data_IF_833736969099
#
_entry.id   IF_833736969099
#
_cell.length_a   1.000
_cell.length_b   1.000
_cell.length_c   1.000
_cell.angle_alpha   90.00
_cell.angle_beta   90.00
_cell.angle_gamma   90.00
#
_symmetry.space_group_name_H-M   'P 1'
#
loop_
_entity.id
_entity.type
_entity.pdbx_description
1 polymer ?
#
# COMPACT_ATOMS: atom_id res chain seq x y z
N UNK A 1 -30.18 0.87 -29.77
CA UNK A 1 -29.41 1.24 -29.60
C UNK A 1 -28.63 0.86 -28.40
N UNK A 2 -27.39 0.48 -28.85
CA UNK A 2 -26.37 -0.29 -27.93
C UNK A 2 -25.81 0.71 -27.44
N UNK A 3 -25.81 1.14 -26.09
CA UNK A 3 -25.44 1.92 -25.04
C UNK A 3 -23.75 1.43 -25.08
N UNK A 4 -22.17 2.03 -25.83
CA UNK A 4 -21.19 1.80 -25.86
C UNK A 4 -21.24 2.34 -23.83
N UNK A 5 -20.69 1.29 -22.96
CA UNK A 5 -20.04 0.59 -21.85
C UNK A 5 -18.46 2.14 -21.74
N UNK A 6 -18.64 2.77 -20.76
CA UNK A 6 -17.48 3.76 -20.56
C UNK A 6 -16.30 2.79 -20.99
N UNK A 7 -15.42 2.59 -21.64
CA UNK A 7 -13.76 2.46 -21.67
C UNK A 7 -13.57 3.20 -20.49
N UNK A 8 -13.21 1.89 -19.54
CA UNK A 8 -12.53 2.52 -18.02
C UNK A 8 -11.11 2.52 -18.20
N UNK A 9 -10.99 3.74 -17.78
CA UNK A 9 -9.81 4.81 -17.71
C UNK A 9 -8.76 3.86 -17.74
N UNK A 10 -7.51 3.74 -18.19
CA UNK A 10 -6.48 2.98 -18.35
C UNK A 10 -5.39 3.31 -17.19
N UNK A 11 -5.18 2.61 -16.32
CA UNK A 11 -4.35 3.08 -15.13
C UNK A 11 -3.00 3.33 -15.55
N UNK A 12 -2.52 4.37 -15.05
CA UNK A 12 -1.02 4.76 -14.99
C UNK A 12 -0.17 4.21 -13.95
N UNK A 13 0.80 2.88 -14.19
CA UNK A 13 1.82 2.41 -13.11
C UNK A 13 3.35 2.64 -13.78
N UNK A 14 2.91 3.98 -14.34
CA UNK A 14 4.65 4.37 -14.42
C UNK A 14 5.41 4.73 -13.36
N UNK A 15 4.89 5.69 -12.04
CA UNK A 15 5.31 5.54 -10.84
C UNK A 15 4.22 5.49 -9.53
N UNK A 16 3.94 4.11 -9.20
CA UNK A 16 2.73 4.12 -8.05
C UNK A 16 3.58 4.47 -7.13
N UNK A 17 2.70 4.98 -5.77
CA UNK A 17 2.96 4.98 -4.81
C UNK A 17 2.82 4.27 -4.06
N UNK A 18 3.25 3.23 -3.20
CA UNK A 18 3.50 1.79 -2.77
C UNK A 18 2.83 2.71 -1.17
N UNK A 19 1.61 1.96 -0.68
CA UNK A 19 1.17 2.89 0.33
C UNK A 19 0.73 1.56 1.35
N UNK A 20 1.76 1.43 2.64
CA UNK A 20 1.53 0.28 3.94
C UNK A 20 0.31 0.77 4.71
N UNK A 21 -0.28 0.12 5.13
CA UNK A 21 -1.02 0.54 6.75
C UNK A 21 -0.64 -0.17 7.12
N UNK A 22 -0.76 0.79 8.24
CA UNK A 22 -0.86 -0.03 9.93
C UNK A 22 -2.09 -0.92 10.08
N UNK A 23 -1.62 -1.65 11.24
CA UNK A 23 -2.48 -2.53 11.82
C UNK A 23 -2.52 -2.63 13.30
N UNK A 24 -1.51 -2.68 13.67
CA UNK A 24 -1.32 -2.05 15.71
C UNK A 24 -0.07 -2.77 15.96
N UNK A 25 0.80 -2.49 16.82
CA UNK A 25 1.36 -3.29 17.67
C UNK A 25 1.57 -3.86 18.96
N UNK A 26 2.20 -5.00 19.38
CA UNK A 26 2.32 -5.40 20.32
C UNK A 26 2.91 -4.35 21.60
N UNK A 27 2.43 -4.51 23.03
CA UNK A 27 2.79 -3.63 24.05
C UNK A 27 4.06 -3.02 23.99
N UNK A 28 4.54 -4.08 23.78
CA UNK A 28 6.58 -3.90 23.73
C UNK A 28 6.78 -3.19 22.59
N UNK A 29 6.10 -2.79 22.10
CA UNK A 29 6.07 -1.74 20.32
C UNK A 29 6.84 -2.86 19.30
N UNK A 30 6.87 -4.02 19.10
CA UNK A 30 6.96 -5.08 18.52
C UNK A 30 5.86 -5.18 17.27
N UNK A 31 6.25 -5.13 15.95
CA UNK A 31 4.89 -5.80 15.06
C UNK A 31 4.42 -7.13 15.19
N UNK A 32 2.78 -6.70 14.98
CA UNK A 32 2.22 -8.05 14.68
C UNK A 32 2.62 -8.65 13.21
N UNK A 33 2.30 -10.28 13.33
CA UNK A 33 2.55 -10.92 12.15
C UNK A 33 2.04 -10.01 10.76
N UNK A 34 0.39 -9.99 11.17
CA UNK A 34 0.47 -9.09 10.00
C UNK A 34 0.86 -8.17 9.14
N UNK A 35 1.33 -7.44 10.13
CA UNK A 35 1.80 -5.81 10.06
C UNK A 35 3.77 -6.17 9.37
N UNK A 36 4.06 -7.02 9.81
CA UNK A 36 4.78 -7.84 9.08
C UNK A 36 4.80 -8.34 7.41
N UNK A 37 3.38 -9.12 7.35
CA UNK A 37 3.51 -9.46 6.04
C UNK A 37 2.80 -8.13 4.91
N UNK A 38 2.26 -7.25 5.69
CA UNK A 38 1.94 -6.27 5.18
C UNK A 38 3.57 -5.51 4.20
N UNK A 39 4.56 -5.19 5.14
CA UNK A 39 5.67 -4.87 4.99
C UNK A 39 6.57 -5.57 3.71
N UNK A 40 6.21 -6.81 3.54
CA UNK A 40 7.08 -7.47 2.81
C UNK A 40 6.26 -7.90 1.27
N UNK A 41 4.70 -7.78 1.57
CA UNK A 41 4.27 -7.59 0.28
C UNK A 41 4.50 -5.77 -0.21
N UNK A 42 4.41 -4.92 0.23
CA UNK A 42 4.91 -3.56 -0.16
C UNK A 42 6.50 -3.68 -0.94
N UNK A 43 7.49 -4.29 0.05
CA UNK A 43 8.36 -4.78 -0.55
C UNK A 43 8.62 -5.54 -1.66
N UNK A 44 7.92 -6.83 -1.87
CA UNK A 44 7.95 -7.17 -3.17
C UNK A 44 7.02 -6.47 -4.45
N UNK A 45 5.64 -5.74 -4.15
CA UNK A 45 5.51 -4.69 -5.24
C UNK A 45 7.18 -3.65 -5.44
N UNK A 46 7.51 -3.19 -4.32
CA UNK A 46 8.32 -2.81 -5.00
C UNK A 46 9.82 -2.69 -6.04
N UNK A 47 9.68 -4.38 -6.15
CA UNK A 47 10.83 -4.57 -6.70
C UNK A 47 10.01 -4.77 -8.43
N UNK A 48 9.00 -4.86 -8.27
CA UNK A 48 8.20 -4.36 -10.10
C UNK A 48 8.55 -2.45 -10.50
N UNK A 49 8.24 -2.35 -9.22
CA UNK A 49 8.40 -0.66 -9.35
C UNK A 49 9.99 -0.06 -9.04
N UNK A 50 10.63 -0.11 -9.10
CA UNK A 50 12.20 0.45 -9.09
C UNK A 50 12.18 2.02 -8.86
N UNK A 51 11.52 2.80 -9.23
CA UNK A 51 11.20 4.43 -9.16
C UNK A 51 10.18 4.60 -7.91
N UNK A 52 9.64 3.48 -7.53
CA UNK A 52 8.29 4.35 -6.49
C UNK A 52 8.98 4.49 -5.12
N UNK A 53 8.10 5.49 -4.46
CA UNK A 53 8.69 5.30 -3.06
C UNK A 53 7.75 4.42 -2.04
N UNK A 54 8.08 3.91 -1.24
CA UNK A 54 7.45 3.32 -0.39
C UNK A 54 6.46 4.62 0.84
N UNK A 55 5.19 4.49 1.02
CA UNK A 55 4.92 5.14 2.30
C UNK A 55 4.52 4.62 2.96
N UNK A 56 5.06 4.57 4.60
CA UNK A 56 4.30 3.83 5.48
C UNK A 56 4.14 4.32 6.44
N UNK A 57 2.34 3.96 6.56
CA UNK A 57 1.30 5.11 7.92
C UNK A 57 1.01 4.55 8.74
N UNK A 58 1.38 4.89 10.09
CA UNK A 58 0.76 4.51 11.08
C UNK A 58 1.49 5.14 12.42
N UNK A 59 0.29 5.80 13.09
CA UNK A 59 1.09 7.04 14.19
C UNK A 59 0.81 6.25 15.64
N UNK A 60 0.11 5.06 15.94
CA UNK A 60 -0.18 4.54 17.45
C UNK A 60 0.53 4.54 17.83
N UNK A 61 1.22 5.00 19.07
CA UNK A 61 2.35 4.41 19.88
C UNK A 61 2.64 3.31 20.28
N UNK A 62 3.28 2.45 20.54
CA UNK A 62 3.39 1.40 21.55
C UNK A 62 4.48 1.32 22.34
N UNK A 63 5.23 1.79 23.44
CA UNK A 63 6.47 1.98 23.72
C UNK A 63 7.18 3.00 23.56
N UNK A 64 6.39 3.90 23.06
CA UNK A 64 7.05 5.04 22.56
C UNK A 64 7.38 5.21 21.22
N UNK A 65 6.96 3.48 20.33
CA UNK A 65 7.41 3.43 19.29
C UNK A 65 5.88 3.45 17.99
N UNK A 66 5.83 3.92 16.80
CA UNK A 66 4.75 4.26 15.66
C UNK A 66 4.83 2.98 15.05
N UNK A 67 4.12 2.29 14.17
CA UNK A 67 3.70 1.25 13.78
C UNK A 67 4.56 1.99 12.09
N UNK A 68 4.61 3.33 11.55
CA UNK A 68 4.85 3.67 10.48
C UNK A 68 6.97 3.43 11.06
N UNK A 69 7.28 3.92 12.25
CA UNK A 69 8.50 3.56 12.43
C UNK A 69 9.24 2.16 12.39
N UNK A 70 8.32 1.33 13.06
CA UNK A 70 8.41 -0.18 12.85
C UNK A 70 8.60 -0.42 11.11
N UNK A 71 7.33 0.12 10.03
CA UNK A 71 7.90 -0.73 9.07
C UNK A 71 9.07 0.17 8.23
N UNK A 72 9.33 1.42 8.93
CA UNK A 72 10.44 1.73 8.35
C UNK A 72 12.06 0.69 7.97
N UNK A 73 11.82 0.34 9.61
CA UNK A 73 13.00 -0.34 10.23
C UNK A 73 13.43 -1.60 9.93
N UNK A 74 11.86 -2.29 9.27
CA UNK A 74 12.26 -3.27 8.73
C UNK A 74 12.16 -3.26 7.07
N UNK A 75 11.24 -2.34 6.52
CA UNK A 75 12.51 -2.32 5.34
C UNK A 75 13.96 -1.69 4.80
N UNK A 76 14.41 -1.08 5.89
CA UNK A 76 15.84 -0.61 5.78
C UNK A 76 16.73 -1.74 5.96
N UNK A 77 15.94 -2.63 7.46
CA UNK A 77 16.92 -3.99 7.23
C UNK A 77 16.88 -4.75 6.23
N UNK A 78 15.83 -4.98 5.54
CA UNK A 78 15.98 -6.02 4.27
C UNK A 78 16.72 -5.33 3.06
N UNK A 79 17.13 -4.11 3.36
CA UNK A 79 18.00 -3.44 2.47
C UNK A 79 17.21 -2.01 1.36
N UNK A 80 15.88 -2.27 1.47
CA UNK A 80 15.64 -1.21 1.09
C UNK A 80 16.19 -0.05 1.32
N UNK A 81 15.96 1.26 -0.39
CA UNK A 81 17.11 2.38 0.13
C UNK A 81 15.52 3.68 1.24
N UNK A 82 16.96 3.98 2.34
CA UNK A 82 16.08 4.61 3.27
C UNK A 82 15.48 6.28 2.52
N UNK A 83 15.94 6.21 1.42
CA UNK A 83 16.01 7.93 0.61
C UNK A 83 14.42 7.72 -0.28
N UNK A 84 13.67 6.35 -0.42
CA UNK A 84 12.80 5.90 -0.77
C UNK A 84 11.47 5.67 -0.41
N UNK A 85 11.73 5.99 1.54
CA UNK A 85 10.84 5.73 2.60
C UNK A 85 10.65 6.91 2.91
N UNK A 86 8.73 7.25 2.50
CA UNK A 86 8.29 8.61 3.11
C UNK A 86 7.66 7.73 4.67
N UNK A 87 7.24 8.52 5.82
CA UNK A 87 7.46 7.93 7.18
C UNK A 87 6.09 8.55 7.22
N UNK A 88 4.70 8.72 7.37
CA UNK A 88 3.83 9.00 8.04
C UNK A 88 3.72 8.22 9.29
N UNK A 89 3.54 9.15 10.48
CA UNK A 89 3.95 8.39 11.82
C UNK A 89 2.81 9.55 12.87
N UNK A 90 1.67 10.05 12.06
CA UNK A 90 0.88 10.87 12.90
C UNK A 90 -0.92 9.83 13.20
N UNK A 91 -1.20 9.58 11.64
CA UNK A 91 -2.80 8.49 11.90
C UNK A 91 -2.94 7.82 12.80
N UNK A 92 -3.69 7.94 13.55
CA UNK A 92 -4.32 7.26 14.76
C UNK A 92 -5.53 6.59 14.34
N UNK A 93 -5.98 6.37 12.96
CA UNK A 93 -7.16 5.34 12.20
C UNK A 93 -7.22 5.27 10.38
N UNK A 94 -7.89 4.25 10.32
CA UNK A 94 -8.22 4.52 8.63
C UNK A 94 -8.09 5.58 8.00
N UNK A 95 -9.45 6.19 8.38
CA UNK A 95 -9.61 7.59 7.83
C UNK A 95 -8.05 8.38 7.88
N UNK A 96 -7.53 8.53 8.79
CA UNK A 96 -6.12 9.66 8.96
C UNK A 96 -4.92 9.01 8.23
N UNK A 97 -4.68 7.59 8.01
CA UNK A 97 -3.65 6.93 7.27
C UNK A 97 -3.93 7.55 5.89
N UNK A 98 -5.64 7.22 5.02
CA UNK A 98 -5.60 7.77 3.95
C UNK A 98 -5.11 9.30 3.64
N UNK A 99 -5.73 10.30 4.83
CA UNK A 99 -5.87 11.55 4.80
C UNK A 99 -4.44 12.13 4.70
N UNK A 100 -3.60 11.51 5.37
CA UNK A 100 -2.33 11.65 5.21
C UNK A 100 -1.12 11.30 4.54
N UNK A 101 -1.95 9.99 3.53
CA UNK A 101 -0.94 9.48 2.56
C UNK A 101 -1.28 10.46 1.13
N UNK A 102 -2.38 10.06 1.34
CA UNK A 102 -2.39 10.53 -0.29
C UNK A 102 -1.91 12.13 -0.44
N UNK A 103 -1.96 13.01 0.49
CA UNK A 103 -0.88 14.20 -0.11
C UNK A 103 0.87 13.89 -0.14
N UNK A 104 1.49 13.11 0.49
CA UNK A 104 2.10 12.35 0.23
C UNK A 104 2.84 11.84 -0.84
N UNK A 105 1.66 10.96 -1.29
CA UNK A 105 1.56 10.19 -3.14
C UNK A 105 1.97 11.35 -4.14
N UNK A 106 0.97 12.55 -3.78
CA UNK A 106 0.98 13.63 -5.16
C UNK A 106 2.36 14.75 -4.84
N UNK A 107 2.60 15.18 -3.64
CA UNK A 107 3.82 15.41 -3.11
C UNK A 107 5.43 14.79 -3.96
N UNK A 108 5.05 13.52 -3.43
CA UNK A 108 6.05 12.58 -4.56
C UNK A 108 6.18 12.69 -5.75
N UNK A 109 4.83 13.65 -6.41
CA UNK A 109 4.90 13.30 -8.02
C UNK A 109 4.78 11.66 -8.61
N UNK A 110 3.41 10.85 -7.82
CA UNK A 110 3.13 9.71 -7.93
C UNK A 110 2.06 9.60 -9.15
N UNK A 111 2.21 8.31 -10.22
CA UNK A 111 0.74 8.64 -11.04
C UNK A 111 -0.08 7.81 -10.37
N UNK A 112 -0.12 7.03 -8.98
CA UNK A 112 -1.42 6.65 -8.58
C UNK A 112 -1.05 5.99 -6.72
N UNK A 113 -1.81 5.21 -6.81
CA UNK A 113 -1.55 4.83 -5.11
C UNK A 113 -2.09 2.83 -5.43
N UNK A 114 -1.08 2.12 -4.85
CA UNK A 114 -1.01 0.70 -5.01
C UNK A 114 -0.91 0.77 -3.33
N UNK A 115 -2.33 0.12 -2.89
CA UNK A 115 -2.62 0.38 -1.63
C UNK A 115 -2.35 -1.35 -0.37
N UNK A 116 -1.53 -1.24 0.17
CA UNK A 116 -1.13 -2.72 0.78
C UNK A 116 -1.64 -2.81 2.10
N UNK A 117 -2.57 -3.95 2.02
CA UNK A 117 -3.66 -3.66 3.23
C UNK A 117 -3.45 -5.33 3.96
N UNK A 118 -4.42 -5.65 4.67
CA UNK A 118 -5.10 -7.41 4.75
C UNK A 118 -6.62 -7.65 4.05
N UNK A 119 -6.71 -8.61 3.62
CA UNK A 119 -8.14 -8.83 2.71
C UNK A 119 -9.20 -8.14 3.85
N UNK A 120 -9.39 -8.74 5.60
CA UNK A 120 -10.25 -8.22 6.18
C UNK A 120 -10.64 -6.91 6.61
N UNK A 121 -9.62 -5.99 5.56
CA UNK A 121 -9.59 -4.68 5.94
C UNK A 121 -9.50 -3.70 4.46
N UNK A 122 -9.82 -4.56 3.49
CA UNK A 122 -9.45 -4.27 2.33
C UNK A 122 -10.85 -3.35 1.74
N UNK A 123 -11.47 -3.50 1.96
CA UNK A 123 -13.23 -2.89 1.24
C UNK A 123 -13.16 -1.18 1.94
N UNK A 124 -12.95 -1.50 3.60
CA UNK A 124 -13.28 -0.14 3.83
C UNK A 124 -11.84 0.83 3.77
N UNK A 125 -10.58 0.23 3.61
CA UNK A 125 -9.38 1.30 3.04
C UNK A 125 -9.47 1.49 1.79
N UNK A 126 -10.20 0.53 1.00
CA UNK A 126 -10.46 1.16 -0.85
C UNK A 126 -11.48 2.56 -0.50
N UNK A 127 -12.63 2.12 0.12
CA UNK A 127 -13.75 3.29 0.27
C UNK A 127 -12.82 4.79 1.04
N UNK A 128 -12.03 4.25 2.08
CA UNK A 128 -11.55 5.28 2.70
C UNK A 128 -10.86 6.55 1.71
N UNK A 129 -9.55 5.66 0.70
CA UNK A 129 -8.70 6.26 0.25
C UNK A 129 -9.52 6.90 -1.10
N UNK A 130 -10.20 6.44 -1.89
CA UNK A 130 -11.41 7.31 -2.51
C UNK A 130 -11.74 8.33 -2.16
N UNK A 131 -12.29 8.52 -0.98
CA UNK A 131 -13.12 9.43 -0.41
C UNK A 131 -12.26 10.71 0.06
N UNK A 132 -10.67 10.56 0.22
CA UNK A 132 -9.92 11.16 0.44
C UNK A 132 -9.16 11.41 -0.66
N UNK A 133 -9.94 11.20 -1.65
CA UNK A 133 -9.36 11.45 -3.58
C UNK A 133 -7.95 10.70 -3.91
N UNK A 134 -7.76 9.85 -3.44
CA UNK A 134 -6.41 9.21 -4.17
C UNK A 134 -7.11 8.57 -5.18
N UNK A 135 -5.98 8.34 -6.32
CA UNK A 135 -5.89 7.77 -7.46
C UNK A 135 -5.39 6.24 -7.42
N UNK A 136 -6.33 4.89 -7.00
CA UNK A 136 -6.34 3.62 -6.46
C UNK A 136 -5.59 2.96 -7.64
N UNK A 137 -5.10 2.66 -8.22
CA UNK A 137 -4.57 1.72 -8.93
C UNK A 137 -4.50 0.66 -8.81
N UNK A 138 -4.00 -0.25 -7.67
CA UNK A 138 -4.59 -1.59 -7.31
C UNK A 138 -4.33 -1.73 -5.71
N UNK A 139 -4.79 -2.69 -4.83
CA UNK A 139 -5.12 -2.71 -3.88
C UNK A 139 -4.47 -4.18 -3.72
N UNK A 140 -3.55 -4.74 -2.70
CA UNK A 140 -2.84 -5.74 -2.30
C UNK A 140 -2.79 -5.98 -1.40
N UNK A 141 -3.30 -7.06 -0.55
CA UNK A 141 -3.46 -8.22 0.31
C UNK A 141 -2.29 -9.52 0.49
N UNK A 142 -1.78 -9.37 1.93
CA UNK A 142 -1.21 -11.09 1.42
C UNK A 142 -2.69 -11.71 1.73
N UNK A 143 -2.57 -13.38 1.37
CA UNK A 143 -3.88 -14.08 2.27
C UNK A 143 -3.60 -14.47 3.21
N UNK A 144 -4.61 -13.77 4.06
CA UNK A 144 -5.22 -14.22 5.39
C UNK A 144 -5.76 -15.44 5.03
N UNK A 145 -5.64 -16.68 5.05
CA UNK A 145 -6.15 -18.05 5.21
C UNK A 145 -6.03 -18.38 3.54
N UNK A 146 -6.42 -18.33 1.99
CA UNK A 146 -6.19 -19.24 1.13
C UNK A 146 -4.85 -18.45 0.20
N UNK A 147 -4.14 -19.13 -0.05
CA UNK A 147 -2.59 -18.62 -0.63
C UNK A 147 -3.21 -18.54 -2.54
N UNK A 148 -3.81 -18.98 -3.06
CA UNK A 148 -3.94 -19.63 -4.39
C UNK A 148 -4.71 -18.41 -5.35
N UNK A 149 -5.77 -17.65 -4.69
CA UNK A 149 -6.62 -16.70 -5.49
C UNK A 149 -6.05 -15.28 -5.01
N UNK A 150 -4.86 -15.10 -4.34
CA UNK A 150 -4.27 -13.81 -4.02
C UNK A 150 -3.50 -13.93 -5.32
N UNK A 151 -2.51 -14.43 -5.76
CA UNK A 151 -1.09 -14.15 -6.51
C UNK A 151 -1.84 -14.49 -7.92
N UNK A 152 -2.94 -14.74 -7.96
CA UNK A 152 -3.99 -14.74 -9.64
C UNK A 152 -4.13 -13.51 -9.38
N UNK A 153 -4.91 -12.99 -8.32
CA UNK A 153 -5.38 -11.75 -7.88
C UNK A 153 -4.17 -10.34 -8.67
N UNK A 154 -2.98 -10.60 -7.59
CA UNK A 154 -2.04 -9.89 -7.85
C UNK A 154 -1.25 -9.67 -8.77
N UNK A 155 -1.21 -11.07 -9.98
CA UNK A 155 -0.60 -11.08 -11.28
C UNK A 155 -1.23 -10.17 -12.21
N UNK A 156 -3.07 -10.53 -12.01
CA UNK A 156 -4.11 -9.66 -12.48
C UNK A 156 -4.24 -8.13 -12.32
N UNK A 157 -3.99 -7.76 -10.92
CA UNK A 157 -4.12 -6.08 -11.01
C UNK A 157 -3.36 -5.25 -10.88
N UNK A 158 -1.63 -6.45 -11.13
CA UNK A 158 -0.03 -5.48 -10.84
C UNK A 158 0.63 -5.81 -11.65
N UNK A 159 0.65 -7.17 -13.05
CA UNK A 159 1.18 -7.81 -13.78
C UNK A 159 0.35 -7.56 -15.20
N UNK A 160 -1.23 -7.91 -15.39
CA UNK A 160 -1.96 -7.48 -16.54
C UNK A 160 -1.79 -6.35 -17.16
N UNK A 161 -1.20 -5.45 -16.75
CA UNK A 161 -0.71 -4.16 -17.46
C UNK A 161 0.29 -4.24 -18.18
N UNK A 162 1.31 -5.23 -17.81
CA UNK A 162 2.38 -5.56 -18.24
C UNK A 162 2.95 -7.32 -19.37
N UNK A 163 1.96 -8.26 -19.22
CA UNK A 163 1.73 -9.09 -19.98
C UNK A 163 0.81 -9.43 -21.06
N UNK A 164 -0.59 -8.35 -20.48
CA UNK A 164 -1.27 -8.38 -21.95
C UNK A 164 -0.89 -7.20 -22.81
N UNK A 165 0.86 -6.85 -23.18
CA UNK A 165 0.73 -6.34 -24.53
C UNK A 165 1.59 -7.20 -25.56
N UNK A 166 0.84 -8.04 -26.08
CA UNK A 166 0.95 -8.33 -28.25
C UNK A 166 -0.22 -8.86 -28.20
#
# INVERSE_FOLDING_TARGET
MAQAQPTAAVKDFSKPAIVILGYGLHPNGTMRPVLRRRVMMGLTVAQFFPQSPIIVTGGNPRNGITEAAQMRRMLTMLGFPPHRIIVEDRANSTVQNARFSVPLAKEADTSGIILVTSSSHQDRADTTFINEGANILATVSFPDENPQTNVVQFVHDVMSPFINVR
#
